data_IF_415507571360
#
_entry.id   IF_415507571360
#
_cell.length_a   1.000
_cell.length_b   1.000
_cell.length_c   1.000
_cell.angle_alpha   90.00
_cell.angle_beta   90.00
_cell.angle_gamma   90.00
#
_symmetry.space_group_name_H-M   'P 1'
#
loop_
_entity.id
_entity.type
_entity.pdbx_description
1 polymer ?
#
# COMPACT_ATOMS: atom_id res chain seq x y z
N UNK A 1 -16.26 7.42 -25.56
CA UNK A 1 -15.36 8.87 -25.85
C UNK A 1 -14.22 7.75 -25.92
N UNK A 2 -13.51 8.41 -27.42
CA UNK A 2 -12.22 7.91 -27.79
C UNK A 2 -11.54 8.30 -26.54
N UNK A 3 -10.13 7.75 -26.72
CA UNK A 3 -8.93 8.52 -26.18
C UNK A 3 -8.29 8.81 -26.88
N UNK A 4 -8.80 9.83 -28.21
CA UNK A 4 -8.18 10.74 -29.16
C UNK A 4 -7.38 12.05 -28.40
N UNK A 5 -8.25 12.22 -27.52
CA UNK A 5 -7.39 13.45 -26.75
C UNK A 5 -6.51 13.37 -25.21
N UNK A 6 -6.91 12.49 -25.09
CA UNK A 6 -5.54 12.06 -24.18
C UNK A 6 -4.33 12.09 -25.40
N UNK A 7 -2.84 12.47 -24.71
CA UNK A 7 -1.57 12.54 -25.13
C UNK A 7 -0.50 11.88 -24.48
N UNK A 8 -0.18 11.20 -25.60
CA UNK A 8 1.48 10.58 -25.16
C UNK A 8 2.42 11.28 -24.06
N UNK A 9 3.32 10.91 -23.34
CA UNK A 9 3.97 11.36 -22.44
C UNK A 9 5.36 10.69 -22.40
N UNK A 10 6.33 11.32 -22.81
CA UNK A 10 7.86 10.56 -23.01
C UNK A 10 8.62 10.41 -21.32
N UNK A 11 8.83 9.73 -21.27
CA UNK A 11 9.96 8.86 -19.81
C UNK A 11 11.09 10.56 -19.42
N UNK A 12 11.31 10.73 -19.79
CA UNK A 12 12.38 12.14 -19.61
C UNK A 12 11.70 13.44 -19.46
N UNK A 13 10.41 13.17 -20.59
CA UNK A 13 9.68 14.69 -20.32
C UNK A 13 9.15 14.58 -19.24
N UNK A 14 8.20 13.65 -18.38
CA UNK A 14 7.71 14.13 -16.95
C UNK A 14 8.78 13.98 -15.64
N UNK A 15 10.55 13.17 -16.07
CA UNK A 15 11.17 13.24 -15.13
C UNK A 15 11.80 15.06 -15.11
N UNK A 16 11.51 15.79 -16.41
CA UNK A 16 12.07 17.04 -16.53
C UNK A 16 11.16 17.94 -15.49
N UNK A 17 9.62 17.76 -15.84
CA UNK A 17 8.29 18.55 -15.26
C UNK A 17 8.78 18.29 -13.53
N UNK A 18 8.94 16.82 -13.46
CA UNK A 18 8.96 16.40 -11.69
C UNK A 18 10.27 16.74 -10.93
N UNK A 19 11.01 16.88 -11.53
CA UNK A 19 12.26 17.89 -11.32
C UNK A 19 12.39 19.68 -11.18
N UNK A 20 11.08 20.08 -11.72
CA UNK A 20 11.19 21.21 -11.32
C UNK A 20 9.49 21.52 -10.50
N UNK A 21 9.71 22.34 -9.31
CA UNK A 21 9.02 22.22 -8.30
C UNK A 21 7.70 22.76 -8.75
N UNK A 22 7.50 23.59 -9.34
CA UNK A 22 6.16 24.27 -9.54
C UNK A 22 5.16 23.45 -10.87
N UNK A 23 6.25 22.63 -11.54
CA UNK A 23 5.58 21.95 -12.83
C UNK A 23 5.14 20.66 -11.58
N UNK A 24 5.67 20.09 -10.75
CA UNK A 24 5.29 18.68 -10.15
C UNK A 24 4.03 19.17 -8.94
N UNK A 25 4.51 20.64 -8.45
CA UNK A 25 3.00 20.25 -7.73
C UNK A 25 1.53 20.76 -8.58
N UNK A 26 1.90 21.36 -9.88
CA UNK A 26 0.63 21.22 -11.01
C UNK A 26 0.49 20.00 -12.07
N UNK A 27 1.30 19.05 -11.48
CA UNK A 27 1.05 17.72 -12.09
C UNK A 27 0.61 16.82 -11.13
N UNK A 28 -0.03 15.61 -11.28
CA UNK A 28 -1.24 14.93 -10.75
C UNK A 28 -0.65 13.68 -11.53
N UNK A 29 0.11 12.85 -10.49
CA UNK A 29 0.76 11.59 -11.57
C UNK A 29 -0.08 10.46 -10.43
N UNK A 30 -0.61 9.11 -11.67
CA UNK A 30 -1.63 8.42 -11.29
C UNK A 30 -1.13 6.85 -11.65
N UNK A 31 -1.15 6.59 -10.87
CA UNK A 31 0.02 5.07 -11.03
C UNK A 31 -1.28 3.45 -11.06
N UNK A 32 -1.54 3.00 -12.09
CA UNK A 32 -2.68 1.87 -12.45
C UNK A 32 -2.31 0.53 -12.05
N UNK A 33 -0.78 0.58 -11.62
CA UNK A 33 -0.03 -1.40 -11.29
C UNK A 33 -0.29 -1.56 -10.13
N UNK A 34 -0.46 -2.67 -9.99
CA UNK A 34 -1.21 -3.43 -8.68
C UNK A 34 -0.61 -3.24 -7.31
N UNK A 35 -1.16 -2.44 -6.51
CA UNK A 35 -1.07 -1.72 -5.74
C UNK A 35 0.54 -2.29 -4.13
N UNK A 36 0.74 -3.39 -4.54
CA UNK A 36 1.62 -3.78 -4.16
C UNK A 36 3.09 -3.71 -4.95
N UNK A 37 3.15 -4.10 -6.30
CA UNK A 37 3.69 -3.57 -7.18
C UNK A 37 4.36 -1.92 -6.65
N UNK A 38 3.28 -0.98 -7.12
CA UNK A 38 3.62 0.87 -6.47
C UNK A 38 4.61 0.31 -5.00
N UNK A 39 4.13 -0.12 -4.05
CA UNK A 39 4.12 0.19 -2.83
C UNK A 39 5.93 -0.53 -3.36
N UNK A 40 5.93 -1.71 -3.79
CA UNK A 40 7.63 -2.15 -3.53
C UNK A 40 8.30 -0.65 -4.18
N UNK A 41 7.88 -0.03 -5.30
CA UNK A 41 8.68 0.98 -6.11
C UNK A 41 7.87 1.88 -6.58
N UNK A 42 7.60 3.44 -6.14
CA UNK A 42 6.69 3.97 -7.50
C UNK A 42 7.48 5.18 -8.11
N UNK A 43 7.17 5.87 -8.47
CA UNK A 43 7.29 7.76 -8.94
C UNK A 43 7.19 8.54 -7.55
N UNK A 44 7.93 9.06 -7.10
CA UNK A 44 7.70 10.14 -6.49
C UNK A 44 6.15 10.66 -6.49
N UNK A 45 5.53 11.39 -5.40
CA UNK A 45 4.56 11.76 -5.61
C UNK A 45 2.76 11.38 -6.51
N UNK A 46 3.94 9.79 -6.92
CA UNK A 46 2.35 8.88 -7.10
C UNK A 46 1.30 8.80 -6.32
N UNK A 47 0.23 8.87 -6.85
CA UNK A 47 -0.75 8.46 -6.23
C UNK A 47 -1.35 7.17 -7.04
N UNK A 48 -1.52 5.62 -6.25
CA UNK A 48 -1.99 4.40 -6.31
C UNK A 48 -3.66 4.80 -6.84
N UNK A 49 -3.46 4.21 -7.69
CA UNK A 49 -5.18 3.99 -8.01
C UNK A 49 -5.51 2.78 -7.85
N UNK A 50 -6.92 2.81 -7.13
CA UNK A 50 -7.71 1.24 -5.96
C UNK A 50 -8.26 1.10 -7.55
N UNK A 51 -7.59 -0.11 -8.49
CA UNK A 51 -8.68 -1.22 -9.19
C UNK A 51 -8.90 -2.50 -8.37
N UNK A 52 -9.70 -2.85 -8.47
CA UNK A 52 -10.72 -4.13 -8.09
C UNK A 52 -11.75 -4.37 -9.28
N UNK A 53 -11.97 -5.66 -8.27
CA UNK A 53 -13.44 -6.25 -9.34
C UNK A 53 -14.33 -5.73 -9.02
N UNK A 54 -14.79 -5.37 -8.05
CA UNK A 54 -16.16 -4.46 -7.47
C UNK A 54 -15.80 -2.77 -8.15
N UNK A 55 -14.65 -2.26 -8.01
CA UNK A 55 -14.31 -0.65 -9.12
C UNK A 55 -14.91 -1.16 -10.46
N UNK A 56 -14.23 -2.34 -10.93
CA UNK A 56 -14.40 -2.28 -12.10
C UNK A 56 -16.50 -2.39 -12.87
N UNK A 57 -16.62 -3.34 -12.04
CA UNK A 57 -18.08 -3.62 -11.85
C UNK A 57 -18.87 -1.81 -11.76
N UNK A 58 -18.06 -1.30 -10.93
CA UNK A 58 -19.28 0.17 -10.60
C UNK A 58 -18.52 1.16 -11.98
N UNK A 59 -17.35 1.10 -12.70
CA UNK A 59 -17.07 1.72 -13.46
C UNK A 59 -17.44 1.39 -14.98
N UNK A 60 -18.36 0.40 -15.23
CA UNK A 60 -19.25 0.65 -16.22
C UNK A 60 -19.99 1.71 -16.34
N UNK A 61 -20.65 2.39 -15.32
CA UNK A 61 -21.37 3.50 -15.01
C UNK A 61 -20.83 4.87 -15.72
N UNK A 62 -21.73 5.97 -15.31
CA UNK A 62 -21.21 7.12 -15.50
C UNK A 62 -19.66 7.64 -15.59
N UNK A 63 -19.19 7.95 -16.46
CA UNK A 63 -17.43 8.48 -16.20
C UNK A 63 -16.90 9.10 -14.83
N UNK A 64 -18.13 10.21 -14.29
CA UNK A 64 -17.86 10.79 -13.45
C UNK A 64 -17.93 9.60 -12.20
N UNK A 65 -18.80 9.07 -12.16
CA UNK A 65 -19.03 7.64 -11.08
C UNK A 65 -17.93 7.07 -11.12
N UNK A 66 -17.30 6.59 -12.10
CA UNK A 66 -16.09 5.98 -12.39
C UNK A 66 -15.04 6.71 -11.36
N UNK A 67 -14.61 8.03 -11.92
CA UNK A 67 -13.90 8.92 -11.64
C UNK A 67 -13.56 8.74 -9.71
N UNK A 68 -14.50 9.01 -9.23
CA UNK A 68 -15.13 9.05 -7.73
C UNK A 68 -14.24 7.91 -7.43
N UNK A 69 -14.60 7.07 -7.67
CA UNK A 69 -14.39 5.70 -6.99
C UNK A 69 -12.99 5.16 -7.60
N UNK A 70 -12.57 5.81 -8.59
CA UNK A 70 -10.85 5.53 -8.87
C UNK A 70 -10.40 6.40 -7.58
N UNK A 71 -10.80 8.00 -7.70
CA UNK A 71 -10.32 8.63 -7.12
C UNK A 71 -10.99 9.53 -6.07
N UNK A 72 -11.10 8.38 -4.77
CA UNK A 72 -11.84 8.92 -3.36
C UNK A 72 -11.23 10.10 -3.76
N UNK A 73 -10.58 10.84 -3.30
CA UNK A 73 -10.07 11.99 -2.51
C UNK A 73 -10.95 13.41 -3.69
N UNK A 74 -11.93 13.87 -2.99
CA UNK A 74 -12.75 15.07 -3.13
C UNK A 74 -11.91 16.17 -3.49
N UNK A 75 -11.15 16.52 -2.49
CA UNK A 75 -10.37 17.78 -3.11
C UNK A 75 -9.56 17.85 -3.73
N UNK A 76 -8.88 16.47 -4.28
CA UNK A 76 -7.87 16.73 -5.32
C UNK A 76 -8.88 16.33 -6.69
N UNK A 77 -10.08 15.92 -6.94
CA UNK A 77 -11.24 16.09 -7.95
C UNK A 77 -11.58 17.18 -8.19
N UNK A 78 -11.96 18.23 -7.15
CA UNK A 78 -12.51 19.72 -6.81
C UNK A 78 -11.15 20.39 -7.67
N UNK A 79 -10.00 20.21 -7.42
CA UNK A 79 -9.03 20.86 -7.93
C UNK A 79 -8.41 20.05 -9.70
N UNK A 80 -9.28 19.01 -10.26
CA UNK A 80 -9.22 18.61 -11.10
C UNK A 80 -10.02 19.52 -12.31
N UNK A 81 -11.24 19.67 -11.75
CA UNK A 81 -12.67 20.10 -12.18
C UNK A 81 -12.12 21.84 -12.13
N UNK A 82 -11.64 21.95 -11.44
CA UNK A 82 -11.58 23.90 -11.20
C UNK A 82 -10.61 24.36 -12.24
N UNK A 83 -9.37 23.04 -12.85
CA UNK A 83 -8.65 23.42 -13.69
C UNK A 83 -6.98 24.02 -12.98
N UNK A 84 -6.91 23.51 -11.89
CA UNK A 84 -5.55 23.81 -11.28
C UNK A 84 -4.35 23.47 -11.52
N UNK A 85 -4.53 22.07 -12.02
CA UNK A 85 -3.80 21.44 -12.45
C UNK A 85 -3.09 21.55 -13.96
N UNK A 86 -2.31 21.81 -14.34
CA UNK A 86 -1.56 21.37 -15.80
C UNK A 86 -1.72 20.05 -16.57
N UNK A 87 -1.53 19.71 -15.99
CA UNK A 87 -1.28 18.13 -16.19
C UNK A 87 -2.07 17.08 -14.77
N UNK A 88 -2.28 15.59 -15.47
CA UNK A 88 -2.68 14.20 -15.13
C UNK A 88 -2.09 13.45 -15.68
N UNK A 89 -1.70 12.78 -14.94
CA UNK A 89 -0.28 11.56 -16.07
C UNK A 89 -0.73 10.53 -15.31
N UNK A 90 -1.72 9.68 -16.04
CA UNK A 90 -1.74 8.22 -16.29
C UNK A 90 -0.14 7.51 -16.62
N UNK A 91 0.15 6.11 -15.41
CA UNK A 91 0.96 4.92 -15.86
C UNK A 91 0.74 4.21 -15.32
N UNK A 92 1.05 3.27 -16.11
CA UNK A 92 0.89 1.52 -15.73
C UNK A 92 2.43 0.84 -15.66
N UNK A 93 2.07 -0.57 -16.24
CA UNK A 93 3.60 -1.14 -15.68
C UNK A 93 4.66 -1.03 -16.46
N UNK A 94 4.58 -1.24 -17.61
CA UNK A 94 4.59 -1.65 -19.22
C UNK A 94 4.19 -1.18 -20.08
N UNK A 95 3.00 -0.12 -20.63
CA UNK A 95 2.47 -0.59 -21.72
C UNK A 95 3.05 0.65 -22.73
N UNK A 96 2.73 0.40 -23.50
CA UNK A 96 3.80 0.88 -24.90
C UNK A 96 3.14 2.10 -25.55
N UNK A 97 1.88 2.34 -26.16
CA UNK A 97 1.47 3.56 -26.36
C UNK A 97 0.24 3.26 -25.38
N UNK A 98 -0.62 4.65 -26.33
CA UNK A 98 -2.46 4.45 -25.90
C UNK A 98 -3.22 3.84 -26.33
N UNK A 99 -2.52 3.01 -27.95
CA UNK A 99 -3.06 2.43 -28.90
C UNK A 99 -3.62 0.66 -28.25
N UNK A 100 -2.02 0.58 -27.35
CA UNK A 100 -1.71 -0.99 -26.82
C UNK A 100 -2.44 -1.21 -26.03
N UNK A 101 -3.23 0.13 -24.79
CA UNK A 101 -4.08 -0.38 -23.69
C UNK A 101 -4.99 -1.13 -23.75
N UNK A 102 -5.08 -2.66 -22.73
CA UNK A 102 -6.39 -2.99 -22.85
C UNK A 102 -7.65 -2.63 -22.67
N UNK A 103 -9.18 -2.85 -23.46
CA UNK A 103 -10.45 -2.31 -23.57
C UNK A 103 -10.32 -2.07 -22.38
N UNK A 104 -10.76 -3.04 -21.51
CA UNK A 104 -11.00 -3.29 -20.06
C UNK A 104 -10.06 -3.17 -19.16
N UNK A 105 -8.34 -2.16 -19.15
CA UNK A 105 -7.81 -1.92 -18.31
C UNK A 105 -7.99 -1.05 -17.59
N UNK A 106 -7.57 -0.55 -16.56
CA UNK A 106 -7.24 0.16 -15.03
C UNK A 106 -7.26 1.64 -15.66
N UNK A 107 -5.53 1.58 -16.89
CA UNK A 107 -5.55 2.83 -17.39
C UNK A 107 -6.44 3.42 -18.40
N UNK A 108 -6.82 2.64 -19.57
CA UNK A 108 -7.87 3.05 -20.14
C UNK A 108 -8.93 3.33 -20.02
N UNK A 109 -9.53 2.83 -18.68
CA UNK A 109 -10.95 3.21 -17.96
C UNK A 109 -10.92 4.79 -17.26
N UNK A 110 -9.56 4.84 -16.37
CA UNK A 110 -8.99 6.26 -15.62
C UNK A 110 -8.96 7.34 -16.56
N UNK A 111 -8.03 6.94 -17.66
CA UNK A 111 -8.26 7.87 -19.17
C UNK A 111 -9.49 8.81 -19.47
N UNK A 112 -10.26 7.67 -19.75
CA UNK A 112 -12.07 8.25 -20.18
C UNK A 112 -12.13 9.30 -19.53
N UNK A 113 -12.27 8.85 -17.71
CA UNK A 113 -13.03 9.37 -16.84
C UNK A 113 -12.28 10.33 -17.02
N UNK A 114 -11.02 10.62 -16.63
CA UNK A 114 -9.95 11.70 -16.89
C UNK A 114 -10.44 12.91 -17.52
N UNK A 115 -10.33 12.40 -18.96
CA UNK A 115 -10.50 13.27 -19.75
C UNK A 115 -12.47 13.45 -19.85
N UNK A 116 -13.24 13.15 -19.63
CA UNK A 116 -14.56 13.86 -19.34
C UNK A 116 -14.89 14.91 -17.92
N UNK A 117 -14.13 14.54 -17.42
CA UNK A 117 -13.74 15.25 -16.25
C UNK A 117 -13.08 16.84 -16.45
N UNK A 118 -12.13 16.46 -17.07
CA UNK A 118 -11.39 17.91 -17.62
C UNK A 118 -11.92 18.59 -18.64
N UNK A 119 -12.70 17.73 -19.42
CA UNK A 119 -13.13 18.56 -20.85
C UNK A 119 -13.24 20.00 -21.19
N UNK A 120 -14.11 20.66 -19.88
CA UNK A 120 -13.67 22.18 -19.81
C UNK A 120 -12.90 22.71 -19.37
N UNK A 121 -11.67 22.11 -19.28
CA UNK A 121 -10.72 22.85 -17.92
C UNK A 121 -9.49 22.79 -19.15
N UNK A 122 -8.27 24.05 -18.37
CA UNK A 122 -6.90 23.77 -19.32
C UNK A 122 -5.95 22.36 -19.42
N UNK A 123 -6.93 21.36 -18.00
CA UNK A 123 -5.99 20.38 -17.50
C UNK A 123 -5.54 19.18 -18.78
N UNK A 124 -4.18 18.73 -19.30
CA UNK A 124 -3.90 18.11 -20.24
C UNK A 124 -3.69 16.78 -19.26
N UNK A 125 -4.55 15.72 -20.12
CA UNK A 125 -4.57 14.32 -19.89
C UNK A 125 -3.40 13.22 -20.74
N UNK A 126 -2.58 12.73 -20.02
CA UNK A 126 -0.95 12.09 -20.52
C UNK A 126 -1.40 11.01 -20.13
N UNK A 127 -0.91 10.00 -21.24
CA UNK A 127 -0.70 8.32 -20.79
C UNK A 127 1.49 8.88 -20.86
N UNK A 128 1.85 8.02 -19.52
CA UNK A 128 3.46 7.62 -19.90
C UNK A 128 3.76 6.45 -20.40
N UNK A 129 4.37 6.84 -21.55
CA UNK A 129 4.59 5.69 -22.68
C UNK A 129 5.67 5.02 -21.55
N UNK A 130 6.22 3.94 -22.48
CA UNK A 130 6.94 2.56 -21.87
C UNK A 130 6.57 2.36 -20.24
N UNK A 131 5.20 2.33 -19.53
CA UNK A 131 5.11 2.34 -18.21
C UNK A 131 5.95 2.84 -17.10
N UNK A 132 5.91 2.73 -15.77
CA UNK A 132 6.95 2.88 -14.41
C UNK A 132 8.20 1.83 -15.20
N UNK A 133 7.92 1.14 -16.14
CA UNK A 133 9.33 0.10 -15.99
C UNK A 133 10.09 1.05 -16.93
N UNK A 134 10.03 1.76 -18.06
CA UNK A 134 10.85 2.72 -18.93
C UNK A 134 11.10 3.82 -17.87
N UNK A 135 10.01 4.38 -17.41
CA UNK A 135 10.35 5.63 -16.27
C UNK A 135 11.31 5.07 -15.31
N UNK A 136 11.23 4.22 -14.83
CA UNK A 136 12.65 4.08 -13.68
C UNK A 136 14.26 3.55 -13.96
N UNK A 137 14.08 3.09 -15.01
CA UNK A 137 15.19 2.97 -16.02
C UNK A 137 15.77 4.58 -16.41
N UNK A 138 15.12 5.61 -16.92
CA UNK A 138 14.79 6.81 -17.10
C UNK A 138 15.53 7.67 -16.40
N UNK A 139 14.74 7.79 -15.00
CA UNK A 139 14.74 8.36 -14.01
C UNK A 139 14.66 7.67 -12.82
N UNK A 140 15.71 7.34 -12.43
CA UNK A 140 15.60 6.56 -10.89
C UNK A 140 15.84 7.29 -9.68
N UNK A 141 16.35 8.31 -9.75
CA UNK A 141 16.60 9.33 -8.79
C UNK A 141 15.04 10.14 -8.65
N UNK A 142 14.01 9.92 -9.20
CA UNK A 142 12.40 10.12 -9.24
C UNK A 142 11.50 9.09 -8.14
N UNK A 143 12.13 8.04 -8.32
CA UNK A 143 11.33 6.88 -7.73
C UNK A 143 11.76 6.86 -6.24
N UNK A 144 10.42 6.65 -5.55
CA UNK A 144 10.87 6.46 -4.03
C UNK A 144 10.61 4.76 -4.26
N UNK A 145 11.41 4.16 -3.13
CA UNK A 145 11.80 2.95 -2.56
C UNK A 145 10.51 3.14 -1.19
N UNK A 146 9.44 2.18 -0.99
CA UNK A 146 9.17 2.01 0.29
C UNK A 146 10.49 1.58 1.13
N UNK A 147 11.19 1.80 2.44
CA UNK A 147 12.21 1.15 2.42
C UNK A 147 12.24 -0.31 2.59
N UNK A 148 12.77 -1.17 2.51
CA UNK A 148 12.83 -2.27 2.96
C UNK A 148 13.90 -2.15 3.56
N UNK A 149 13.96 -2.48 5.18
CA UNK A 149 14.84 -3.19 5.92
C UNK A 149 15.78 -3.01 5.44
N UNK A 150 16.66 -1.87 5.48
CA UNK A 150 18.19 -1.76 4.94
C UNK A 150 19.03 -3.14 5.53
N UNK A 151 19.16 -4.26 4.75
CA UNK A 151 20.51 -5.18 5.10
C UNK A 151 21.61 -4.10 5.57
N UNK A 152 22.17 -3.47 7.23
CA UNK A 152 23.31 -3.31 7.29
C UNK A 152 24.60 -3.21 6.46
N UNK A 153 25.07 -2.91 6.25
CA UNK A 153 26.57 -3.95 5.99
C UNK A 153 26.83 -4.58 7.49
N UNK A 154 27.63 -5.51 6.99
CA UNK A 154 28.21 -5.85 8.67
C UNK A 154 29.47 -5.08 8.48
N UNK A 155 29.04 -4.25 9.50
CA UNK A 155 30.75 -4.02 10.51
C UNK A 155 29.82 -2.49 10.62
N UNK A 156 29.60 -2.14 12.37
CA UNK A 156 30.30 -1.30 13.15
C UNK A 156 29.46 -1.64 14.54
N UNK A 157 30.43 -2.37 15.25
CA UNK A 157 29.47 -2.69 16.45
C UNK A 157 29.85 -0.79 17.24
N UNK A 158 28.59 -0.56 18.41
CA UNK A 158 28.48 -0.49 19.87
C UNK A 158 27.81 -0.71 20.45
N UNK A 159 27.49 -1.90 21.06
CA UNK A 159 27.13 -1.66 22.34
C UNK A 159 25.64 -1.17 22.90
N UNK A 160 24.63 -2.27 22.76
CA UNK A 160 24.05 -3.15 24.01
C UNK A 160 23.22 -4.03 23.49
N UNK A 161 23.63 -5.40 22.72
CA UNK A 161 22.20 -6.06 22.80
C UNK A 161 21.82 -7.04 23.75
N UNK A 162 21.03 -7.20 23.57
CA UNK A 162 20.06 -8.44 24.56
C UNK A 162 20.14 -9.27 24.25
N UNK A 163 21.49 -9.84 24.21
CA UNK A 163 21.74 -11.48 24.22
C UNK A 163 21.20 -12.70 24.28
N UNK A 164 19.09 -11.88 24.22
CA UNK A 164 18.15 -13.12 24.43
C UNK A 164 17.17 -12.81 23.13
N UNK A 165 17.25 -12.14 22.68
CA UNK A 165 16.34 -11.90 21.07
C UNK A 165 16.88 -12.93 19.85
N UNK A 166 15.56 -13.59 19.70
CA UNK A 166 16.02 -14.80 18.25
C UNK A 166 16.56 -13.08 17.24
N UNK A 167 17.61 -14.44 16.32
CA UNK A 167 17.91 -13.64 15.10
C UNK A 167 16.69 -12.47 14.35
N UNK A 168 15.79 -12.98 14.30
CA UNK A 168 14.71 -12.37 13.30
C UNK A 168 14.34 -11.85 14.52
N UNK A 169 14.61 -10.95 15.55
CA UNK A 169 14.37 -9.91 16.19
C UNK A 169 15.12 -8.54 16.21
N UNK A 170 16.46 -9.31 15.31
CA UNK A 170 17.36 -8.31 15.36
C UNK A 170 17.14 -6.86 14.36
N UNK A 171 16.65 -5.66 15.15
CA UNK A 171 16.13 -4.96 14.32
C UNK A 171 14.69 -4.15 15.20
N UNK A 172 14.33 -3.00 14.32
CA UNK A 172 13.30 -2.80 14.70
C UNK A 172 11.77 -3.72 14.26
N UNK A 173 10.63 -3.55 14.52
CA UNK A 173 9.25 -4.11 13.46
C UNK A 173 9.43 -3.37 11.95
N UNK A 174 9.29 -4.12 11.34
CA UNK A 174 9.31 -4.12 9.61
C UNK A 174 7.83 -3.14 9.05
N UNK A 175 8.35 -2.48 8.37
CA UNK A 175 7.38 -1.50 7.82
C UNK A 175 6.56 -2.26 6.51
N UNK A 176 5.38 -2.79 6.87
CA UNK A 176 4.57 -3.66 5.40
C UNK A 176 4.13 -2.20 4.52
N UNK A 177 3.42 -1.20 5.34
CA UNK A 177 2.73 0.08 4.82
C UNK A 177 3.38 1.04 5.40
N UNK A 178 3.05 2.32 4.92
CA UNK A 178 3.32 3.54 5.13
C UNK A 178 3.07 3.57 7.10
N UNK A 179 1.75 2.69 7.24
CA UNK A 179 1.07 2.96 8.45
C UNK A 179 1.17 1.46 9.26
N UNK A 180 1.38 0.91 8.60
CA UNK A 180 1.10 -0.82 9.25
C UNK A 180 2.79 -1.33 9.18
N UNK A 181 2.78 -1.93 11.14
CA UNK A 181 4.15 -2.24 11.25
C UNK A 181 3.92 -3.87 11.53
N UNK A 182 4.70 -4.62 11.56
CA UNK A 182 5.04 -5.95 11.32
C UNK A 182 5.81 -6.52 12.75
N UNK A 183 5.57 -6.91 13.71
CA UNK A 183 6.67 -7.53 14.58
C UNK A 183 6.62 -8.48 15.72
N UNK A 184 7.07 -8.67 16.78
CA UNK A 184 7.12 -9.80 17.63
C UNK A 184 7.00 -9.13 19.17
N UNK A 185 6.89 -9.56 20.55
CA UNK A 185 6.87 -9.20 21.55
C UNK A 185 8.11 -8.28 21.62
N UNK A 186 9.08 -8.71 21.71
CA UNK A 186 10.35 -8.10 21.85
C UNK A 186 10.24 -6.29 21.08
N UNK A 187 9.97 -6.66 19.97
CA UNK A 187 9.28 -5.00 19.29
C UNK A 187 8.13 -4.17 20.07
N UNK A 188 7.14 -5.01 20.78
CA UNK A 188 6.15 -4.51 21.26
C UNK A 188 6.63 -3.52 22.82
N UNK A 189 7.75 -4.11 23.49
CA UNK A 189 8.32 -4.05 24.47
C UNK A 189 9.51 -2.59 24.67
N UNK A 190 9.73 -2.61 23.26
CA UNK A 190 11.31 -1.11 22.95
C UNK A 190 9.90 0.06 22.56
N UNK A 191 9.71 0.52 23.78
CA UNK A 191 9.25 2.50 23.22
C UNK A 191 9.88 3.10 22.66
N UNK A 192 11.77 3.12 22.62
CA UNK A 192 12.29 3.76 21.81
C UNK A 192 12.13 3.72 19.80
N UNK A 193 12.37 2.13 20.16
CA UNK A 193 11.90 1.59 18.80
C UNK A 193 10.67 2.16 17.86
N UNK A 194 9.46 1.94 19.25
CA UNK A 194 8.56 2.29 18.78
C UNK A 194 7.95 3.93 18.46
N UNK A 195 8.87 4.37 19.04
CA UNK A 195 8.57 5.90 18.78
C UNK A 195 9.44 6.28 17.99
N UNK A 196 11.10 5.76 17.62
CA UNK A 196 11.31 6.20 16.08
C UNK A 196 10.92 6.15 14.99
N UNK A 197 10.09 4.65 14.85
CA UNK A 197 8.75 4.51 13.96
C UNK A 197 7.60 4.81 14.02
N UNK A 198 7.35 5.96 14.76
CA UNK A 198 5.92 6.51 15.08
C UNK A 198 4.94 6.54 15.37
N UNK A 199 5.52 5.22 16.43
CA UNK A 199 4.34 3.90 16.40
C UNK A 199 2.98 4.95 17.62
N UNK A 200 1.87 5.27 16.56
CA UNK A 200 0.95 5.71 17.75
C UNK A 200 -0.36 4.40 18.57
N UNK A 201 -0.01 3.24 17.81
CA UNK A 201 -1.37 2.19 18.47
C UNK A 201 -0.62 1.01 18.46
N UNK A 202 -0.97 0.00 19.22
CA UNK A 202 -1.10 -1.22 19.23
C UNK A 202 -1.65 -2.02 19.22
N UNK A 203 -1.70 -3.31 18.29
CA UNK A 203 -2.49 -4.44 17.77
C UNK A 203 -2.18 -5.75 18.23
N UNK A 204 -2.55 -5.98 19.46
CA UNK A 204 -1.57 -7.04 20.05
C UNK A 204 -2.36 -8.98 20.21
N UNK A 205 -1.90 -9.29 18.97
CA UNK A 205 -2.47 -10.32 18.39
C UNK A 205 -2.02 -11.71 19.40
N UNK A 206 -1.72 -11.72 20.75
CA UNK A 206 -1.31 -12.82 21.52
C UNK A 206 -2.34 -12.80 23.02
N UNK A 207 -2.63 -13.99 23.64
CA UNK A 207 -3.22 -13.92 24.73
C UNK A 207 -2.23 -14.17 25.90
N UNK A 208 -0.92 -13.99 25.37
CA UNK A 208 0.08 -14.18 26.35
C UNK A 208 1.05 -12.73 26.66
N UNK A 209 0.93 -12.41 26.01
CA UNK A 209 2.37 -11.07 25.64
C UNK A 209 1.53 -9.86 26.10
N UNK A 210 1.94 -8.87 27.19
CA UNK A 210 1.53 -8.54 27.76
C UNK A 210 1.20 -6.90 27.07
N UNK A 211 0.55 -5.64 27.16
CA UNK A 211 0.55 -4.57 26.99
C UNK A 211 1.52 -3.60 27.65
N UNK A 212 2.71 -3.18 26.71
CA UNK A 212 3.93 -2.57 28.16
C UNK A 212 3.67 -1.36 27.92
N UNK A 213 2.73 -0.05 27.14
CA UNK A 213 2.50 1.07 27.05
C UNK A 213 1.51 1.78 27.28
N UNK A 214 0.84 1.29 27.92
CA UNK A 214 -0.80 1.42 27.94
C UNK A 214 -0.89 2.80 28.61
N UNK A 215 -1.52 4.03 28.10
CA UNK A 215 -1.65 4.97 28.49
C UNK A 215 -0.69 6.53 27.49
N UNK A 216 0.11 5.67 27.07
CA UNK A 216 0.91 6.56 25.79
C UNK A 216 0.73 6.20 24.82
N UNK A 217 0.37 4.87 24.29
CA UNK A 217 -0.05 4.27 22.69
C UNK A 217 -1.60 3.71 22.92
N UNK A 218 -2.03 3.83 21.83
CA UNK A 218 -3.83 3.04 21.55
C UNK A 218 -3.57 2.12 21.78
N UNK A 219 -3.59 0.88 22.49
CA UNK A 219 -4.06 -0.43 22.29
C UNK A 219 -5.67 -1.01 22.12
N UNK A 220 -5.41 -2.54 21.45
CA UNK A 220 -6.54 -3.87 21.14
C UNK A 220 -5.44 -5.16 21.20
N UNK A 221 -6.48 -5.71 21.95
CA UNK A 221 -5.90 -7.30 22.64
C UNK A 221 -6.40 -7.91 21.68
N UNK A 222 -6.42 -8.79 20.82
CA UNK A 222 -6.99 -10.23 19.69
C UNK A 222 -6.55 -11.41 20.84
N UNK A 223 -7.40 -11.97 21.99
CA UNK A 223 -6.42 -13.59 22.40
C UNK A 223 -6.53 -14.39 21.78
N UNK A 224 -5.67 -14.69 20.88
CA UNK A 224 -5.77 -15.66 19.84
C UNK A 224 -4.54 -17.01 19.86
N UNK A 225 -4.98 -18.01 20.19
CA UNK A 225 -3.35 -19.14 20.52
C UNK A 225 -2.59 -19.15 18.77
N UNK A 226 -1.86 -19.35 18.83
CA UNK A 226 -0.83 -20.16 17.45
C UNK A 226 -1.21 -21.20 17.41
N UNK A 227 -1.94 -22.14 17.53
CA UNK A 227 -2.57 -23.61 16.98
C UNK A 227 -3.94 -23.63 16.01
N UNK A 228 -4.27 -24.86 15.45
CA UNK A 228 -4.59 -25.00 14.55
C UNK A 228 -6.29 -24.89 14.86
N UNK A 229 -6.60 -25.13 16.29
CA UNK A 229 -7.84 -25.11 16.34
C UNK A 229 -8.27 -23.40 16.70
N UNK A 230 -7.65 -22.42 16.51
CA UNK A 230 -8.36 -21.06 16.93
C UNK A 230 -8.62 -20.83 15.75
N UNK A 231 -9.65 -20.30 15.60
CA UNK A 231 -10.57 -19.09 15.03
C UNK A 231 -9.79 -17.96 14.57
N UNK A 232 -8.86 -17.29 14.12
CA UNK A 232 -8.29 -16.13 13.77
C UNK A 232 -9.27 -15.71 12.61
N UNK A 233 -10.22 -16.19 11.56
CA UNK A 233 -10.63 -15.14 10.69
C UNK A 233 -12.08 -14.74 11.49
N UNK A 234 -12.37 -15.11 12.51
CA UNK A 234 -13.45 -14.03 13.51
C UNK A 234 -13.22 -12.72 13.63
N UNK A 235 -11.77 -13.01 13.84
CA UNK A 235 -11.04 -11.76 13.99
C UNK A 235 -10.81 -10.51 13.10
N UNK A 236 -10.62 -10.73 11.81
CA UNK A 236 -10.42 -10.23 10.91
C UNK A 236 -10.73 -8.65 10.66
N UNK A 237 -12.02 -8.82 10.61
CA UNK A 237 -13.16 -7.47 10.40
C UNK A 237 -12.69 -6.62 12.38
N UNK A 238 -12.59 -7.09 12.77
CA UNK A 238 -12.44 -6.19 14.00
C UNK A 238 -11.04 -5.82 14.01
N UNK A 239 -9.83 -6.31 13.70
CA UNK A 239 -8.64 -6.04 13.38
C UNK A 239 -8.48 -5.17 12.43
N UNK A 240 -9.16 -5.12 11.08
CA UNK A 240 -8.95 -4.57 10.45
C UNK A 240 -9.16 -3.23 10.56
N UNK A 241 -10.81 -2.93 11.26
CA UNK A 241 -11.49 -1.94 11.57
C UNK A 241 -10.55 -0.88 12.58
N UNK A 242 -9.67 -1.26 13.36
CA UNK A 242 -8.90 -1.00 14.52
C UNK A 242 -7.48 0.01 12.99
N UNK A 243 -7.02 -1.32 12.36
CA UNK A 243 -6.02 -0.69 11.85
C UNK A 243 -6.25 0.84 10.67
N UNK A 244 -7.99 0.75 10.29
CA UNK A 244 -8.49 1.64 9.34
C UNK A 244 -8.58 2.82 9.97
N UNK A 245 -8.74 2.51 11.71
CA UNK A 245 -9.09 3.71 12.86
C UNK A 245 -7.85 4.53 12.76
N UNK A 246 -6.81 4.01 13.13
CA UNK A 246 -5.37 4.58 13.48
C UNK A 246 -4.72 5.13 12.31
N UNK A 247 -5.28 4.33 10.82
CA UNK A 247 -4.40 5.29 9.46
C UNK A 247 -5.51 6.58 9.35
N UNK A 248 -6.87 5.80 9.54
CA UNK A 248 -7.49 7.83 9.29
C UNK A 248 -7.56 9.06 9.86
N UNK A 249 -6.34 8.35 11.35
CA UNK A 249 -6.58 9.53 12.28
C UNK A 249 -4.97 10.24 12.14
N UNK A 250 -4.12 9.55 11.16
CA UNK A 250 -2.96 9.86 10.51
C UNK A 250 -1.61 9.42 10.98
N UNK A 251 -1.92 8.02 11.94
CA UNK A 251 -1.51 7.57 13.33
C UNK A 251 -0.38 6.36 12.32
N UNK A 252 0.51 5.37 13.07
CA UNK A 252 0.87 4.22 12.31
C UNK A 252 0.65 2.91 14.01
N UNK A 253 0.14 1.59 13.37
CA UNK A 253 -0.14 0.55 14.14
C UNK A 253 0.88 -0.23 13.56
N UNK A 254 2.15 -0.67 14.97
CA UNK A 254 2.44 -1.92 15.61
C UNK A 254 1.15 -2.90 15.64
N UNK A 255 1.37 -4.18 14.67
CA UNK A 255 0.44 -5.76 14.56
C UNK A 255 1.57 -6.30 15.47
N UNK A 256 1.44 -7.38 16.47
CA UNK A 256 2.45 -7.87 16.84
C UNK A 256 1.72 -9.18 17.40
N UNK A 257 2.43 -10.49 17.93
CA UNK A 257 2.04 -11.75 18.40
C UNK A 257 3.18 -12.07 18.77
N UNK A 258 3.63 -13.11 19.66
CA UNK A 258 5.17 -13.67 20.26
C UNK A 258 6.01 -13.39 19.39
N UNK A 259 6.11 -14.12 18.52
CA UNK A 259 7.61 -14.24 17.88
C UNK A 259 7.36 -13.53 16.19
N UNK A 260 5.97 -13.19 15.70
CA UNK A 260 5.88 -11.70 14.56
C UNK A 260 5.77 -13.08 13.69
N UNK A 261 5.54 -14.65 13.51
CA UNK A 261 5.59 -15.31 13.06
C UNK A 261 4.40 -15.80 12.12
N UNK A 262 3.39 -15.95 12.79
CA UNK A 262 2.24 -16.55 12.34
C UNK A 262 1.32 -15.70 12.37
N UNK A 263 0.43 -15.59 14.04
CA UNK A 263 -0.63 -14.93 14.30
C UNK A 263 -0.70 -12.95 13.34
N UNK A 264 0.61 -12.26 13.86
CA UNK A 264 -0.05 -11.21 13.79
C UNK A 264 0.07 -10.93 11.72
N UNK A 265 1.33 -11.86 11.25
CA UNK A 265 1.26 -12.00 9.70
C UNK A 265 0.26 -12.30 9.27
N UNK A 266 -1.20 -13.07 9.37
CA UNK A 266 -2.18 -13.70 9.03
C UNK A 266 -2.97 -12.43 9.30
N UNK A 267 -2.90 -11.93 10.13
CA UNK A 267 -3.54 -10.03 10.70
C UNK A 267 -3.42 -9.05 9.17
N UNK A 268 -1.85 -9.03 9.17
CA UNK A 268 -1.42 -8.11 8.25
C UNK A 268 -1.59 -8.61 6.76
N UNK A 269 -1.82 -9.94 6.32
CA UNK A 269 -2.40 -10.67 5.20
C UNK A 269 -4.35 -10.03 5.08
N UNK A 270 -4.61 -10.74 5.73
CA UNK A 270 -6.01 -10.69 5.76
C UNK A 270 -6.21 -8.78 5.98
N UNK A 271 -5.49 -8.08 6.24
CA UNK A 271 -5.63 -6.57 6.08
C UNK A 271 -5.05 -6.12 4.68
N UNK A 272 -4.11 -6.49 4.35
CA UNK A 272 -3.94 -6.79 2.64
C UNK A 272 -5.03 -7.03 1.60
N UNK A 273 -5.52 -8.18 1.68
CA UNK A 273 -6.62 -8.69 1.09
C UNK A 273 -7.74 -7.64 1.25
N UNK A 274 -8.52 -7.24 2.16
CA UNK A 274 -9.05 -6.68 2.53
C UNK A 274 -9.36 -5.11 1.85
N UNK A 275 -7.90 -4.49 2.45
CA UNK A 275 -7.77 -2.85 2.19
C UNK A 275 -7.22 -3.16 0.98
N UNK A 276 -6.66 -3.40 0.32
CA UNK A 276 -5.90 -3.49 -1.20
C UNK A 276 -6.21 -4.60 -2.18
N UNK A 277 -7.39 -5.23 -1.68
CA UNK A 277 -8.08 -6.18 -2.91
C UNK A 277 -6.88 -7.27 -3.33
N UNK A 278 -6.11 -7.63 -3.04
CA UNK A 278 -4.52 -8.26 -3.59
C UNK A 278 -4.47 -9.66 -3.31
N UNK A 279 -4.43 -10.62 -4.14
CA UNK A 279 -4.87 -11.78 -3.98
C UNK A 279 -3.95 -12.47 -2.75
N UNK A 280 -3.85 -13.64 -1.79
CA UNK A 280 -3.47 -14.04 -1.00
C UNK A 280 -2.19 -14.48 -1.27
N UNK A 281 -1.39 -15.24 -2.38
CA UNK A 281 -0.27 -14.99 -2.45
C UNK A 281 0.29 -14.00 -2.71
N UNK A 282 0.11 -13.06 -3.48
CA UNK A 282 0.95 -12.10 -3.81
C UNK A 282 1.25 -10.66 -2.51
N UNK A 283 0.33 -11.20 -1.44
CA UNK A 283 0.54 -10.49 -0.30
C UNK A 283 1.05 -11.24 0.64
N UNK A 284 1.47 -12.41 0.41
CA UNK A 284 1.67 -13.31 1.23
C UNK A 284 3.59 -12.84 0.98
N UNK A 285 4.00 -13.05 -0.68
CA UNK A 285 5.09 -12.48 -1.03
C UNK A 285 6.09 -11.29 -0.74
N UNK A 286 4.84 -10.61 -0.71
CA UNK A 286 5.16 -9.18 -0.54
C UNK A 286 5.27 -9.02 0.73
N UNK A 287 4.87 -9.35 2.50
CA UNK A 287 5.24 -9.40 3.16
C UNK A 287 6.22 -10.64 3.72
N UNK A 288 6.91 -11.83 3.34
CA UNK A 288 7.57 -12.57 3.13
C UNK A 288 8.79 -11.65 2.54
N UNK A 289 9.08 -10.84 2.02
CA UNK A 289 10.12 -9.78 1.31
C UNK A 289 10.40 -9.19 2.05
N UNK A 290 9.46 -8.42 3.23
CA UNK A 290 10.16 -7.72 4.67
C UNK A 290 10.12 -8.21 5.51
N UNK A 291 9.64 -9.77 5.76
CA UNK A 291 9.87 -10.01 7.04
C UNK A 291 10.13 -11.65 6.61
N UNK A 292 11.16 -12.31 6.25
CA UNK A 292 11.52 -13.62 5.31
C UNK A 292 11.07 -14.68 6.40
N UNK A 293 11.25 -14.36 7.68
CA UNK A 293 10.15 -15.37 8.71
C UNK A 293 9.07 -15.61 8.83
N UNK A 294 8.18 -14.58 8.00
CA UNK A 294 6.51 -15.28 8.57
C UNK A 294 6.29 -17.03 7.62
N UNK A 295 5.54 -17.10 8.33
CA UNK A 295 4.98 -18.36 8.33
C UNK A 295 3.76 -18.68 9.22
N UNK A 296 2.72 -18.43 8.87
CA UNK A 296 1.10 -18.81 9.33
C UNK A 296 1.03 -20.01 9.16
N UNK A 297 0.29 -20.63 10.16
CA UNK A 297 0.37 -22.22 10.25
C UNK A 297 -0.79 -22.20 9.16
N UNK A 298 -1.03 -23.72 9.10
CA UNK A 298 -1.82 -23.95 7.92
C UNK A 298 -3.29 -24.18 7.52
N UNK A 299 -3.68 -23.93 9.30
CA UNK A 299 -4.73 -23.56 9.59
C UNK A 299 -5.53 -22.35 9.39
N UNK A 300 -4.64 -20.92 9.58
CA UNK A 300 -4.55 -19.57 9.58
C UNK A 300 -4.56 -19.40 8.06
N UNK A 301 -3.74 -20.63 7.60
CA UNK A 301 -3.62 -20.01 5.69
C UNK A 301 -5.09 -20.57 5.00
N UNK A 302 -5.76 -21.50 5.46
CA UNK A 302 -6.82 -22.30 5.03
C UNK A 302 -7.99 -20.61 5.22
N UNK A 303 -7.97 -20.24 6.20
CA UNK A 303 -8.64 -19.31 6.90
C UNK A 303 -8.79 -17.90 5.79
N UNK A 304 -7.51 -17.73 5.89
CA UNK A 304 -7.23 -16.66 4.42
C UNK A 304 -7.46 -17.27 3.17
N UNK A 305 -7.66 -18.10 2.78
CA UNK A 305 -8.16 -18.49 1.42
C UNK A 305 -9.74 -18.53 1.57
N UNK A 306 -10.60 -18.63 2.45
CA UNK A 306 -11.73 -18.62 2.24
C UNK A 306 -11.87 -17.21 3.06
N UNK A 307 -11.40 -16.11 3.20
CA UNK A 307 -11.72 -14.87 3.43
C UNK A 307 -10.93 -13.85 2.19
N UNK A 308 -10.24 -14.65 1.36
CA UNK A 308 -9.86 -14.12 0.33
C UNK A 308 -10.93 -14.27 -0.83
N UNK A 309 -11.71 -15.54 -1.08
CA UNK A 309 -12.53 -16.10 -1.30
C UNK A 309 -14.07 -14.89 -1.23
N UNK A 310 -14.38 -14.98 -0.22
CA UNK A 310 -15.40 -13.73 0.50
C UNK A 310 -14.66 -12.38 0.18
N UNK A 311 -13.99 -11.67 0.57
CA UNK A 311 -13.71 -10.15 -0.03
C UNK A 311 -13.23 -9.84 -1.44
N UNK A 312 -12.76 -11.21 -2.58
CA UNK A 312 -12.64 -10.60 -3.96
C UNK A 312 -13.93 -10.96 -4.63
N UNK A 313 -14.40 -12.00 -4.48
CA UNK A 313 -15.72 -12.79 -5.15
C UNK A 313 -17.13 -11.49 -4.77
N UNK A 314 -17.12 -10.90 -3.98
CA UNK A 314 -17.94 -10.14 -3.57
C UNK A 314 -17.86 -8.45 -3.63
#
# INVERSE_FOLDING_TARGET
>A
MGLEEARELECAALGALLREPREAERTLLLDCRPFLAFCRRHVRAARPVSWNAMLRRRSRGPPAAALACLLPDRALRARLARGELARAVVLDQAGASLAALPPDGPARVLLSALLHETRAGPTSVCFLRGGFDAFQACCPDLCSETPAPAMLPAGAENSRSDLRAPFYDQGGPVEILPYLFLGSCSHSSDLQGLQACGITAVLNVSASCPNHFEGLLRYKSIPVEDNQMAEISAWFQEAICFIDSVKNSGGRVLVHCQAGISRSATICLAYLIQSRRVRLDEAFDFVKQRRGVISPNFSFMGQLLQFETQVLCH
#
